data_IF_737214054012
#
_entry.id   IF_737214054012
#
_cell.length_a   1.000
_cell.length_b   1.000
_cell.length_c   1.000
_cell.angle_alpha   90.00
_cell.angle_beta   90.00
_cell.angle_gamma   90.00
#
_symmetry.space_group_name_H-M   'P 1'
#
loop_
_entity.id
_entity.type
_entity.pdbx_description
1 polymer ?
#
# COMPACT_ATOMS: atom_id res chain seq x y z
N UNK A 1 -9.00 45.81 -0.45
CA UNK A 1 -7.82 44.84 -0.67
C UNK A 1 -8.65 43.48 -0.93
N UNK A 2 -8.56 43.52 -2.53
CA UNK A 2 -8.80 42.08 -2.66
C UNK A 2 -7.78 41.26 -3.16
N UNK A 3 -8.22 40.00 -1.77
CA UNK A 3 -7.04 39.19 -1.74
C UNK A 3 -7.31 38.80 -3.30
N UNK A 4 -7.00 38.32 -4.53
CA UNK A 4 -6.28 37.63 -5.14
C UNK A 4 -6.08 36.21 -4.98
N UNK A 5 -7.23 35.32 -5.04
CA UNK A 5 -6.98 33.68 -4.65
C UNK A 5 -6.25 33.48 -6.11
N UNK A 6 -5.02 33.15 -5.95
CA UNK A 6 -4.38 32.49 -6.72
C UNK A 6 -4.80 31.06 -7.00
N UNK A 7 -5.93 30.81 -8.20
CA UNK A 7 -6.31 29.50 -8.10
C UNK A 7 -4.29 28.42 -8.74
N UNK A 8 -3.92 28.25 -8.13
CA UNK A 8 -2.88 26.97 -7.53
C UNK A 8 -3.52 26.05 -8.62
N UNK A 9 -3.62 25.80 -10.01
CA UNK A 9 -3.98 25.21 -10.74
C UNK A 9 -2.62 23.60 -10.08
N UNK A 10 -3.60 22.70 -9.19
CA UNK A 10 -3.22 21.66 -8.93
C UNK A 10 -3.05 20.42 -10.85
N UNK A 11 -1.43 20.29 -10.78
CA UNK A 11 -1.09 19.52 -11.48
C UNK A 11 -1.25 18.23 -11.60
N UNK A 12 -2.09 17.52 -11.97
CA UNK A 12 -1.65 15.82 -11.78
C UNK A 12 -0.52 15.31 -12.44
N UNK A 13 -0.59 14.26 -11.41
CA UNK A 13 0.09 13.41 -11.88
C UNK A 13 0.57 12.71 -13.48
N UNK A 14 1.54 13.28 -14.12
CA UNK A 14 1.65 12.24 -15.19
C UNK A 14 1.26 10.98 -15.06
N UNK A 15 0.81 10.42 -15.36
CA UNK A 15 0.54 9.09 -14.50
C UNK A 15 0.88 8.56 -15.88
N UNK A 16 0.54 8.53 -17.49
CA UNK A 16 0.43 8.12 -18.73
C UNK A 16 1.77 8.33 -18.87
N UNK A 17 2.66 8.78 -18.81
CA UNK A 17 4.07 9.09 -18.63
C UNK A 17 5.39 8.04 -17.89
N UNK A 18 4.89 8.24 -16.77
CA UNK A 18 4.98 7.40 -15.96
C UNK A 18 4.95 5.86 -16.26
N UNK A 19 3.95 5.53 -16.64
CA UNK A 19 3.66 3.98 -17.06
C UNK A 19 4.22 3.94 -18.40
N UNK A 20 4.30 4.91 -19.50
CA UNK A 20 4.64 4.40 -20.48
C UNK A 20 6.61 4.14 -20.26
N UNK A 21 7.13 4.69 -19.49
CA UNK A 21 8.31 4.50 -19.47
C UNK A 21 8.20 3.66 -18.39
N UNK A 22 7.85 2.96 -17.92
CA UNK A 22 7.99 1.86 -16.99
C UNK A 22 7.84 0.33 -18.16
N UNK A 23 6.79 0.78 -19.28
CA UNK A 23 6.65 -0.34 -20.35
C UNK A 23 7.61 -0.51 -21.18
N UNK A 24 8.40 0.38 -21.05
CA UNK A 24 9.80 0.52 -21.95
C UNK A 24 10.74 -0.32 -21.23
N UNK A 25 10.53 -0.17 -19.73
CA UNK A 25 11.94 -0.83 -18.98
C UNK A 25 11.43 -2.25 -18.58
N UNK A 26 9.98 -2.66 -18.97
CA UNK A 26 9.98 -4.21 -18.86
C UNK A 26 10.32 -4.30 -19.98
N UNK A 27 10.42 -4.20 -21.24
CA UNK A 27 11.15 -4.50 -22.56
C UNK A 27 12.37 -4.53 -23.03
N UNK A 28 13.04 -3.42 -22.42
CA UNK A 28 14.61 -3.24 -22.04
C UNK A 28 15.16 -3.42 -21.01
N UNK A 29 14.95 -4.63 -19.93
CA UNK A 29 15.49 -4.19 -18.81
C UNK A 29 16.95 -4.34 -18.33
N UNK A 30 17.76 -3.90 -18.81
CA UNK A 30 19.22 -4.06 -18.81
C UNK A 30 20.12 -2.67 -18.69
N UNK A 31 21.13 -2.44 -17.85
CA UNK A 31 21.77 -1.44 -17.95
C UNK A 31 22.42 -0.37 -19.05
N UNK A 32 22.41 -1.18 -20.51
CA UNK A 32 22.44 -0.24 -21.51
C UNK A 32 21.69 0.70 -21.60
N UNK A 33 20.78 0.22 -21.96
CA UNK A 33 19.52 1.02 -22.17
C UNK A 33 18.64 1.88 -21.23
N UNK A 34 19.04 1.75 -19.57
CA UNK A 34 18.47 2.72 -19.10
C UNK A 34 19.75 3.37 -18.61
N UNK A 35 20.94 3.46 -19.06
CA UNK A 35 21.87 4.84 -19.10
C UNK A 35 21.36 5.46 -20.02
N UNK A 36 21.16 5.16 -21.01
CA UNK A 36 20.48 5.97 -22.60
C UNK A 36 19.35 7.04 -22.00
N UNK A 37 18.76 6.37 -20.76
CA UNK A 37 17.02 6.89 -21.05
C UNK A 37 17.42 7.17 -19.57
N UNK A 38 18.25 7.23 -18.73
CA UNK A 38 18.46 8.13 -17.65
C UNK A 38 17.93 9.57 -17.34
N UNK A 39 18.14 10.16 -18.31
CA UNK A 39 17.05 11.62 -18.10
C UNK A 39 15.69 11.64 -18.29
N UNK A 40 15.48 10.61 -18.69
CA UNK A 40 14.39 10.28 -18.72
C UNK A 40 13.74 10.02 -17.38
N UNK A 41 14.17 8.82 -17.21
CA UNK A 41 13.80 8.12 -15.57
C UNK A 41 13.66 9.48 -14.82
N UNK A 42 14.70 10.04 -14.88
CA UNK A 42 14.45 11.32 -13.55
C UNK A 42 13.42 12.26 -13.76
N UNK A 43 13.03 12.61 -14.51
CA UNK A 43 12.29 13.36 -15.34
C UNK A 43 10.50 12.38 -14.24
N UNK A 44 10.49 11.19 -14.88
CA UNK A 44 9.59 10.39 -14.43
C UNK A 44 9.44 10.26 -13.27
N UNK A 45 10.72 10.00 -12.18
CA UNK A 45 10.91 9.83 -10.91
C UNK A 45 10.38 11.35 -9.93
N UNK A 46 10.35 12.18 -10.95
CA UNK A 46 10.42 13.26 -10.02
C UNK A 46 8.93 13.77 -10.23
N UNK A 47 8.21 13.63 -11.29
CA UNK A 47 6.92 13.75 -11.36
C UNK A 47 6.28 12.67 -10.60
N UNK A 48 6.77 11.39 -10.18
CA UNK A 48 6.27 10.53 -9.31
C UNK A 48 6.00 11.13 -7.90
N UNK A 49 7.59 11.76 -7.00
CA UNK A 49 7.79 12.33 -5.79
C UNK A 49 6.44 13.70 -5.66
N UNK A 50 6.16 14.34 -7.29
CA UNK A 50 5.64 15.33 -6.71
C UNK A 50 3.57 14.73 -6.88
N UNK A 51 3.68 13.45 -7.53
CA UNK A 51 2.57 13.05 -6.66
C UNK A 51 2.57 12.53 -5.40
N UNK A 52 3.77 11.74 -5.21
CA UNK A 52 3.40 11.87 -3.27
C UNK A 52 3.37 12.73 -2.71
N UNK A 53 4.16 14.13 -2.69
CA UNK A 53 3.84 15.44 -2.09
C UNK A 53 2.64 15.93 -1.88
N UNK A 54 1.92 15.56 -2.82
CA UNK A 54 0.46 15.94 -2.63
C UNK A 54 -0.64 14.29 -2.05
N UNK A 55 -0.28 13.44 -1.99
CA UNK A 55 -0.83 12.66 -1.33
C UNK A 55 -0.29 12.92 0.90
N UNK A 56 0.55 13.06 0.76
CA UNK A 56 1.50 13.47 2.03
C UNK A 56 0.96 14.64 2.50
N UNK A 57 0.27 15.85 1.86
CA UNK A 57 -0.34 16.97 2.31
C UNK A 57 -1.67 16.65 1.99
N UNK A 58 -2.38 15.84 1.36
CA UNK A 58 -3.76 15.15 1.77
C UNK A 58 -3.64 14.10 2.63
N UNK A 59 -2.78 13.41 3.09
CA UNK A 59 -3.03 12.48 4.63
C UNK A 59 -2.79 13.34 5.64
N UNK A 60 -1.81 13.91 5.81
CA UNK A 60 -1.93 15.36 7.02
C UNK A 60 -3.09 15.97 7.21
N UNK A 61 -4.19 15.94 6.55
CA UNK A 61 -5.27 16.47 6.96
C UNK A 61 -6.22 15.68 7.92
N UNK A 62 -5.86 14.13 7.55
CA UNK A 62 -6.52 13.49 8.05
C UNK A 62 -5.86 12.54 9.39
N UNK A 63 -4.71 12.65 9.29
CA UNK A 63 -3.29 11.40 10.06
C UNK A 63 -2.42 12.60 9.95
N UNK A 64 -2.71 13.41 11.06
CA UNK A 64 -1.19 14.18 11.77
C UNK A 64 0.14 13.54 12.30
N UNK A 65 -0.31 12.54 12.35
CA UNK A 65 1.13 11.84 12.87
C UNK A 65 2.02 11.38 11.87
N UNK A 66 1.49 11.90 10.12
CA UNK A 66 2.34 11.87 8.97
C UNK A 66 3.36 13.07 8.75
N UNK A 67 2.75 14.98 9.23
CA UNK A 67 3.23 15.64 9.23
C UNK A 67 4.39 16.25 9.25
N UNK A 68 5.23 15.39 9.57
CA UNK A 68 6.74 15.27 9.37
C UNK A 68 7.45 15.04 8.29
N UNK A 69 6.60 13.40 7.59
CA UNK A 69 7.17 12.72 6.51
C UNK A 69 7.76 13.37 5.73
N UNK A 70 8.75 12.95 4.65
CA UNK A 70 8.82 13.46 3.16
C UNK A 70 9.25 12.70 2.63
N UNK A 71 9.15 12.98 1.09
CA UNK A 71 8.77 11.77 -0.02
C UNK A 71 9.95 10.95 -0.26
N UNK A 72 11.27 11.51 0.33
CA UNK A 72 12.46 10.79 0.16
C UNK A 72 12.28 9.28 1.12
N UNK A 73 11.75 9.74 2.10
CA UNK A 73 11.48 8.94 3.18
C UNK A 73 10.46 7.87 2.98
N UNK A 74 9.27 8.23 1.91
CA UNK A 74 8.58 7.61 1.37
C UNK A 74 8.55 6.20 0.33
N UNK A 75 9.75 6.98 -0.58
CA UNK A 75 10.06 5.95 -2.05
C UNK A 75 10.75 5.13 -2.04
N UNK A 76 10.73 4.38 -3.00
CA UNK A 76 11.30 3.08 -2.63
C UNK A 76 12.58 3.18 -3.85
N UNK A 77 13.80 2.51 -3.83
CA UNK A 77 14.88 2.54 -5.14
C UNK A 77 14.62 1.96 -6.07
N UNK A 78 14.37 2.03 -6.98
CA UNK A 78 14.13 1.54 -8.66
C UNK A 78 15.03 0.12 -8.87
N UNK A 79 15.98 -0.03 -8.26
CA UNK A 79 17.49 -0.85 -8.29
C UNK A 79 16.76 -2.05 -7.71
N UNK A 80 16.38 -3.25 -8.39
CA UNK A 80 15.70 -4.76 -7.91
C UNK A 80 17.51 -4.60 -7.36
N UNK A 81 17.56 -5.91 -6.21
CA UNK A 81 18.51 -6.81 -5.52
C UNK A 81 18.06 -8.07 -5.87
N UNK A 82 19.31 -8.13 -7.18
CA UNK A 82 19.30 -9.65 -7.65
C UNK A 82 19.76 -10.53 -7.26
N UNK A 83 20.40 -10.65 -5.85
CA UNK A 83 21.59 -11.64 -5.41
C UNK A 83 20.36 -12.97 -5.08
N UNK A 84 19.56 -13.31 -4.61
CA UNK A 84 18.88 -14.44 -4.00
C UNK A 84 17.60 -14.67 -5.42
N UNK A 85 17.80 -13.70 -6.33
CA UNK A 85 16.50 -13.75 -7.21
C UNK A 85 17.06 -14.73 -8.94
N UNK A 86 15.98 -15.48 -9.11
CA UNK A 86 16.42 -15.99 -10.37
C UNK A 86 15.90 -15.45 -11.52
N UNK A 87 15.14 -14.05 -11.42
CA UNK A 87 15.03 -12.86 -12.07
C UNK A 87 15.98 -11.89 -11.70
N UNK A 88 17.12 -11.54 -13.08
CA UNK A 88 18.10 -10.99 -12.78
C UNK A 88 18.15 -9.47 -13.40
N UNK A 89 17.17 -8.93 -13.74
CA UNK A 89 16.50 -7.79 -13.90
C UNK A 89 16.97 -6.66 -13.90
N UNK A 90 17.71 -6.13 -13.36
CA UNK A 90 18.19 -4.71 -12.39
C UNK A 90 17.50 -3.96 -12.31
N UNK A 91 16.04 -3.21 -12.78
CA UNK A 91 15.76 -2.58 -12.71
C UNK A 91 13.73 -2.94 -12.09
N UNK A 92 13.04 -2.11 -11.39
CA UNK A 92 11.52 -2.61 -11.11
C UNK A 92 10.87 -2.37 -11.85
N UNK A 93 9.52 -2.97 -12.43
CA UNK A 93 8.66 -2.82 -13.55
C UNK A 93 7.69 -1.85 -13.25
N UNK A 94 8.11 -0.89 -11.65
CA UNK A 94 7.18 -0.31 -10.87
C UNK A 94 7.61 0.87 -10.16
N UNK A 95 6.71 1.64 -9.64
CA UNK A 95 7.46 2.79 -8.85
C UNK A 95 6.26 2.83 -7.26
N UNK A 96 7.04 2.83 -6.10
CA UNK A 96 6.25 2.42 -5.16
C UNK A 96 6.64 3.82 -3.78
N UNK A 97 5.46 3.96 -3.31
CA UNK A 97 5.81 4.67 -2.28
C UNK A 97 5.09 4.49 -0.99
N UNK A 98 5.81 4.01 0.36
CA UNK A 98 5.12 3.55 1.76
C UNK A 98 5.17 5.03 2.75
N UNK A 99 4.44 5.48 3.00
CA UNK A 99 3.99 6.80 3.72
C UNK A 99 3.65 6.64 5.27
N UNK A 100 4.33 6.71 6.08
CA UNK A 100 4.52 5.80 7.13
C UNK A 100 5.29 6.95 8.10
N UNK A 101 4.47 7.16 9.23
CA UNK A 101 5.01 8.07 10.71
C UNK A 101 6.29 7.66 10.96
N UNK A 102 6.83 6.42 11.20
CA UNK A 102 7.90 5.59 11.67
C UNK A 102 9.13 5.28 10.54
N UNK A 103 8.77 5.56 9.10
CA UNK A 103 9.23 4.99 7.94
C UNK A 103 9.06 3.66 7.33
N UNK A 104 9.68 3.64 6.14
CA UNK A 104 9.26 2.69 5.61
C UNK A 104 10.07 1.22 5.78
N UNK A 105 10.90 1.13 6.69
CA UNK A 105 10.96 -0.31 7.85
C UNK A 105 10.09 -0.40 8.98
N UNK A 106 9.24 0.60 9.59
CA UNK A 106 8.63 0.06 10.81
C UNK A 106 8.00 -0.95 9.82
N UNK A 107 7.51 -1.52 11.33
CA UNK A 107 6.49 -2.53 11.67
C UNK A 107 4.89 -2.02 11.34
N UNK A 108 4.78 -0.66 12.29
CA UNK A 108 3.43 -0.47 11.72
C UNK A 108 3.07 -0.01 10.49
N UNK A 109 1.43 0.13 10.77
CA UNK A 109 0.97 0.26 9.42
C UNK A 109 1.30 1.44 8.93
N UNK A 110 0.88 1.52 7.80
CA UNK A 110 1.01 2.71 6.95
C UNK A 110 0.14 2.99 5.19
N UNK A 111 0.70 3.85 4.83
CA UNK A 111 -0.60 4.30 3.29
C UNK A 111 0.57 3.83 2.18
N UNK A 112 0.03 3.49 0.93
CA UNK A 112 1.03 3.01 -0.20
C UNK A 112 0.47 2.89 -1.33
N UNK A 113 1.44 3.73 -2.16
CA UNK A 113 0.93 4.43 -3.72
C UNK A 113 1.66 3.01 -4.36
N UNK A 114 0.75 2.48 -5.50
CA UNK A 114 1.76 1.63 -6.64
C UNK A 114 1.96 2.04 -7.58
N UNK A 115 2.22 2.29 -8.74
CA UNK A 115 2.61 2.47 -9.98
C UNK A 115 3.20 1.51 -10.84
N UNK A 116 2.20 0.94 -11.67
CA UNK A 116 2.43 -0.50 -12.28
C UNK A 116 1.83 -0.15 -14.11
N UNK A 117 2.26 -0.64 -14.90
CA UNK A 117 1.53 -0.51 -16.17
C UNK A 117 0.21 -1.89 -15.73
N UNK A 118 -0.59 -1.64 -16.12
CA UNK A 118 -1.60 -2.69 -15.63
C UNK A 118 -2.14 -2.94 -14.39
N UNK A 119 -1.40 -2.12 -13.49
CA UNK A 119 -1.20 -2.89 -11.98
C UNK A 119 -1.40 -2.00 -10.85
N UNK A 120 -1.78 -1.01 -11.12
CA UNK A 120 -1.90 0.04 -10.54
C UNK A 120 -2.78 0.24 -9.01
N UNK A 121 -2.11 0.26 -7.68
CA UNK A 121 -3.06 0.01 -6.47
C UNK A 121 -2.67 1.15 -5.45
N UNK A 122 -3.66 1.58 -4.41
CA UNK A 122 -3.96 2.12 -3.24
C UNK A 122 -3.75 0.93 -2.26
N UNK A 123 -3.31 1.02 -1.13
CA UNK A 123 -3.34 -0.25 -0.18
C UNK A 123 -3.15 0.45 1.36
N UNK A 124 -3.72 0.30 2.11
CA UNK A 124 -3.29 0.63 3.84
C UNK A 124 -3.49 -0.41 4.87
N UNK A 125 -2.59 -0.44 5.44
CA UNK A 125 -2.10 -1.25 6.92
C UNK A 125 -0.34 -2.02 6.91
N UNK A 126 -0.79 -3.22 7.57
CA UNK A 126 0.29 -3.99 7.59
C UNK A 126 0.54 -5.08 6.81
N UNK A 127 1.53 -4.76 6.02
CA UNK A 127 2.14 -5.77 4.87
C UNK A 127 2.85 -6.95 5.77
N UNK A 128 3.95 -6.98 6.56
CA UNK A 128 4.10 -7.85 7.21
C UNK A 128 4.61 -7.75 8.84
N UNK A 129 3.92 -8.89 9.73
CA UNK A 129 4.45 -8.58 11.03
C UNK A 129 5.40 -10.24 11.62
N UNK A 130 6.06 -10.13 12.66
CA UNK A 130 6.65 -10.60 13.18
C UNK A 130 5.54 -11.97 14.44
N UNK A 131 5.97 -12.74 13.98
CA UNK A 131 4.86 -13.65 14.51
C UNK A 131 4.37 -13.35 15.90
N UNK A 132 5.41 -12.81 16.81
CA UNK A 132 5.23 -12.48 18.59
C UNK A 132 3.73 -11.30 18.05
N UNK A 133 4.61 -10.55 17.57
CA UNK A 133 3.49 -8.96 17.00
C UNK A 133 2.06 -9.61 16.60
N UNK A 134 2.22 -10.37 15.50
CA UNK A 134 0.85 -10.76 15.10
C UNK A 134 -0.07 -12.02 16.08
N UNK A 135 0.70 -12.31 16.90
CA UNK A 135 0.23 -12.97 17.97
C UNK A 135 -0.24 -12.39 18.84
N UNK A 136 -0.19 -10.98 19.15
CA UNK A 136 -0.61 -9.82 19.78
C UNK A 136 -1.66 -8.82 19.74
N UNK A 137 -2.02 -9.16 18.45
CA UNK A 137 -2.52 -8.40 17.08
C UNK A 137 -4.18 -8.95 17.93
N UNK A 138 -3.81 -10.58 17.18
CA UNK A 138 -4.94 -11.41 17.36
C UNK A 138 -5.56 -11.57 18.86
N UNK A 139 -4.65 -11.52 19.88
CA UNK A 139 -5.28 -11.39 20.86
C UNK A 139 -6.32 -10.07 21.40
N UNK A 140 -5.63 -8.94 20.73
CA UNK A 140 -6.18 -7.60 20.90
C UNK A 140 -7.55 -8.09 19.93
N UNK A 141 -7.75 -8.19 18.90
CA UNK A 141 -8.71 -8.50 18.02
C UNK A 141 -9.78 -9.38 18.62
N UNK A 142 -9.58 -10.58 19.31
CA UNK A 142 -10.59 -11.09 20.59
C UNK A 142 -11.04 -10.68 21.61
N UNK A 143 -9.90 -9.88 22.33
CA UNK A 143 -10.35 -9.44 23.47
C UNK A 143 -11.28 -7.97 23.25
N UNK A 144 -10.65 -7.65 21.87
CA UNK A 144 -11.65 -6.42 21.62
C UNK A 144 -12.49 -6.34 20.45
N UNK A 145 -13.19 -7.76 20.20
CA UNK A 145 -13.89 -7.93 19.00
C UNK A 145 -15.05 -7.06 18.27
N UNK A 146 -15.95 -6.42 19.47
CA UNK A 146 -16.49 -5.60 18.65
C UNK A 146 -16.13 -4.13 18.26
N UNK A 147 -14.79 -3.86 18.49
CA UNK A 147 -14.31 -2.40 18.31
C UNK A 147 -13.39 -3.21 16.93
N UNK A 148 -12.82 -4.09 16.76
CA UNK A 148 -12.40 -4.97 15.27
C UNK A 148 -12.98 -4.54 14.05
N UNK A 149 -14.52 -5.26 14.55
CA UNK A 149 -15.83 -5.17 13.41
C UNK A 149 -16.02 -4.50 13.04
N UNK A 150 -16.05 -3.18 13.98
CA UNK A 150 -16.24 -1.62 13.67
C UNK A 150 -15.69 -1.26 12.86
N UNK A 151 -13.96 -1.42 12.81
CA UNK A 151 -12.77 -1.62 11.87
C UNK A 151 -13.13 -2.35 10.09
N UNK A 152 -13.45 -2.80 10.29
CA UNK A 152 -13.39 -4.28 8.91
C UNK A 152 -14.78 -4.87 8.54
N UNK A 153 -15.70 -4.26 9.26
CA UNK A 153 -17.17 -4.74 8.43
C UNK A 153 -18.40 -3.52 8.64
N UNK A 154 -17.69 -2.06 8.42
CA UNK A 154 -18.68 -1.19 8.16
C UNK A 154 -18.61 -0.99 6.62
N UNK A 155 -19.70 -0.21 6.11
CA UNK A 155 -19.89 -0.08 4.91
C UNK A 155 -18.50 0.65 4.08
N UNK A 156 -18.46 1.40 4.22
CA UNK A 156 -17.16 2.30 3.81
C UNK A 156 -15.69 1.42 3.47
N UNK A 157 -15.44 0.55 4.62
CA UNK A 157 -14.48 -0.43 4.30
C UNK A 157 -14.96 -1.80 3.34
N UNK A 158 -15.74 -2.18 3.62
CA UNK A 158 -16.48 -3.64 2.94
C UNK A 158 -16.36 -2.70 1.23
N UNK A 159 -16.62 -1.40 0.87
CA UNK A 159 -16.81 -1.33 -0.62
C UNK A 159 -16.09 -1.28 -0.99
N UNK A 160 -14.82 -0.19 -0.36
CA UNK A 160 -13.22 -0.42 -0.55
C UNK A 160 -12.48 -1.54 -0.97
N UNK A 161 -12.47 -2.53 0.25
CA UNK A 161 -11.83 -3.43 0.88
C UNK A 161 -12.16 -4.76 0.76
N UNK A 162 -13.47 -5.12 0.83
CA UNK A 162 -14.45 -6.61 1.04
C UNK A 162 -14.43 -7.23 -0.47
N UNK A 163 -13.91 -8.35 -0.21
CA UNK A 163 -14.59 -9.11 -1.48
C UNK A 163 -15.04 -10.22 -1.03
N UNK A 164 -16.30 -10.60 -1.23
CA UNK A 164 -17.11 -12.42 -1.53
C UNK A 164 -16.42 -13.48 -1.67
N UNK A 165 -15.05 -13.09 -2.10
CA UNK A 165 -14.23 -14.15 -2.61
C UNK A 165 -13.27 -14.03 -1.73
N UNK A 166 -13.10 -14.59 -0.63
CA UNK A 166 -11.70 -14.32 0.49
C UNK A 166 -10.66 -15.80 -0.02
N UNK A 167 -10.89 -15.46 -1.88
CA UNK A 167 -9.67 -16.96 -2.19
C UNK A 167 -8.52 -16.46 -1.39
N UNK A 168 -8.37 -17.34 -0.65
CA UNK A 168 -7.12 -17.89 0.18
C UNK A 168 -5.86 -17.95 -1.20
N UNK A 169 -4.95 -17.15 -1.27
CA UNK A 169 -3.53 -17.39 -1.83
C UNK A 169 -3.34 -18.82 -1.09
N UNK A 170 -3.27 -20.01 -1.22
CA UNK A 170 -2.55 -21.30 -0.56
C UNK A 170 -1.29 -21.46 -1.09
N UNK A 171 -0.56 -20.37 -1.15
CA UNK A 171 0.71 -20.45 -1.57
C UNK A 171 1.69 -19.84 -0.65
N UNK A 172 2.93 -20.78 -0.76
CA UNK A 172 4.10 -20.02 0.52
C UNK A 172 4.24 -19.17 0.09
N UNK A 173 4.57 -18.08 0.14
CA UNK A 173 5.18 -16.95 -0.13
C UNK A 173 6.14 -16.82 0.44
N UNK A 174 7.47 -17.04 -0.46
CA UNK A 174 8.54 -16.55 -0.26
C UNK A 174 8.72 -15.18 0.17
N UNK A 175 8.91 -14.52 1.07
CA UNK A 175 8.78 -13.17 1.59
C UNK A 175 9.19 -11.97 1.08
N UNK A 176 9.99 -12.43 -0.24
CA UNK A 176 10.47 -11.58 -1.23
C UNK A 176 9.51 -10.54 -2.46
N UNK A 177 8.35 -11.47 -2.93
CA UNK A 177 7.16 -11.14 -3.69
C UNK A 177 6.15 -11.79 -3.50
N UNK A 178 5.23 -10.47 -2.34
CA UNK A 178 3.93 -10.72 -2.48
C UNK A 178 3.20 -10.80 -3.90
N UNK A 179 2.94 -11.29 -4.49
CA UNK A 179 2.15 -11.44 -5.28
C UNK A 179 0.46 -11.26 -5.13
N UNK A 180 -0.10 -9.40 -5.15
CA UNK A 180 -1.16 -9.21 -5.14
C UNK A 180 -2.10 -9.65 -6.20
N UNK A 181 -3.19 -10.74 -5.95
CA UNK A 181 -3.62 -11.61 -7.25
C UNK A 181 -4.64 -10.31 -8.15
N UNK A 182 -3.70 -10.32 -9.20
CA UNK A 182 -4.33 -9.01 -9.87
C UNK A 182 -5.55 -9.25 -10.53
N UNK A 183 -5.75 -10.69 -10.21
CA UNK A 183 -7.05 -10.91 -10.68
C UNK A 183 -8.35 -10.43 -10.11
N UNK A 184 -8.10 -9.69 -9.02
CA UNK A 184 -9.01 -9.44 -7.76
C UNK A 184 -9.17 -7.33 -7.58
N UNK A 185 -10.32 -6.64 -7.88
CA UNK A 185 -9.58 -5.66 -7.84
C UNK A 185 -9.59 -5.15 -6.54
N UNK A 186 -9.68 -5.46 -5.29
CA UNK A 186 -9.46 -5.24 -4.44
C UNK A 186 -9.48 -6.98 -2.90
N UNK A 187 -9.61 -5.81 -1.67
CA UNK A 187 -9.09 -7.27 -0.58
C UNK A 187 -8.54 -6.63 0.18
N UNK A 188 -8.61 -7.80 1.05
CA UNK A 188 -8.15 -7.53 2.95
C UNK A 188 -7.25 -8.86 3.33
N UNK A 189 -6.08 -8.33 3.27
CA UNK A 189 -5.41 -9.84 3.90
C UNK A 189 -4.72 -10.22 2.43
N UNK A 190 -3.28 -10.12 2.31
CA UNK A 190 -2.39 -11.21 1.00
C UNK A 190 -2.46 -11.95 1.40
N UNK A 191 -2.33 -12.57 2.22
CA UNK A 191 -1.90 -14.14 2.56
C UNK A 191 -2.45 -14.64 3.85
N UNK A 192 -3.06 -15.91 4.24
CA UNK A 192 -3.48 -16.34 5.15
C UNK A 192 -3.35 -18.42 5.56
N UNK A 193 -3.42 -18.20 6.83
CA UNK A 193 -2.98 -19.47 7.31
C UNK A 193 -4.26 -20.65 6.33
N UNK A 194 -4.08 -21.66 6.26
CA UNK A 194 -4.89 -22.97 5.82
C UNK A 194 -5.87 -23.22 7.03
N UNK A 195 -5.51 -23.10 8.36
CA UNK A 195 -6.27 -23.34 9.33
C UNK A 195 -5.85 -22.31 10.72
N UNK A 196 -6.84 -22.41 11.84
CA UNK A 196 -7.01 -21.26 13.07
C UNK A 196 -5.26 -21.44 13.09
N UNK A 197 -4.64 -20.48 13.60
CA UNK A 197 -3.12 -20.56 14.13
C UNK A 197 -3.31 -21.16 15.78
N UNK A 198 -2.01 -22.22 16.33
CA UNK A 198 -2.08 -22.50 17.32
C UNK A 198 -2.22 -21.66 18.67
N UNK A 199 -2.83 -21.97 19.76
CA UNK A 199 -3.48 -20.88 20.79
C UNK A 199 -5.04 -20.39 20.69
N UNK A 200 -5.19 -20.38 19.44
CA UNK A 200 -6.29 -20.07 19.47
C UNK A 200 -7.60 -20.81 18.81
N UNK A 201 -8.87 -20.25 19.47
CA UNK A 201 -9.95 -20.79 19.50
C UNK A 201 -10.37 -21.46 17.97
N UNK A 202 -10.48 -22.26 17.49
CA UNK A 202 -11.49 -22.39 16.01
C UNK A 202 -12.86 -22.17 15.95
N UNK A 203 -13.37 -22.46 16.86
CA UNK A 203 -14.77 -21.93 16.84
C UNK A 203 -15.35 -20.51 16.94
N UNK A 204 -14.17 -19.63 17.25
CA UNK A 204 -14.52 -18.37 17.38
C UNK A 204 -15.01 -17.58 15.63
N UNK A 205 -16.34 -17.12 16.32
CA UNK A 205 -17.32 -16.66 14.67
C UNK A 205 -16.50 -16.08 13.88
N UNK A 206 -15.57 -15.25 14.99
CA UNK A 206 -14.73 -14.29 13.35
C UNK A 206 -13.01 -14.88 12.60
N UNK A 207 -12.79 -16.34 13.53
CA UNK A 207 -11.57 -16.93 12.59
C UNK A 207 -11.05 -16.37 11.90
N UNK A 208 -11.98 -16.17 10.51
CA UNK A 208 -11.07 -15.56 9.40
C UNK A 208 -10.12 -14.89 9.56
N UNK A 209 -10.15 -13.39 10.42
CA UNK A 209 -9.22 -12.77 10.29
C UNK A 209 -8.06 -13.20 11.63
N UNK A 210 -7.63 -14.28 12.41
CA UNK A 210 -6.85 -15.06 13.37
C UNK A 210 -6.25 -15.98 11.96
N UNK A 211 -6.62 -16.58 10.79
CA UNK A 211 -6.24 -16.95 9.52
C UNK A 211 -5.00 -15.75 9.11
N UNK A 212 -5.47 -14.48 8.83
CA UNK A 212 -4.56 -13.51 8.12
C UNK A 212 -2.98 -13.56 8.66
N UNK A 213 -2.24 -13.48 7.63
CA UNK A 213 -0.29 -13.18 8.24
C UNK A 213 -0.37 -11.68 8.21
N UNK A 214 -1.26 -11.17 7.28
CA UNK A 214 -0.95 -9.20 7.39
C UNK A 214 -2.27 -9.29 7.61
N UNK A 215 -2.63 -7.65 7.92
CA UNK A 215 -3.45 -6.98 8.05
C UNK A 215 -3.37 -5.40 7.03
N UNK A 216 -3.28 -5.85 5.52
CA UNK A 216 -3.38 -4.98 4.42
C UNK A 216 -4.12 -4.91 3.07
N UNK A 217 -5.24 -4.13 3.56
CA UNK A 217 -6.07 -3.72 2.62
C UNK A 217 -5.73 -2.63 1.34
N UNK A 218 -6.35 -3.57 0.23
CA UNK A 218 -5.66 -2.75 -1.39
C UNK A 218 -7.05 -2.83 -2.00
N UNK A 219 -6.84 -2.27 -2.86
CA UNK A 219 -7.57 -1.70 -4.20
C UNK A 219 -7.21 -1.35 -5.30
N UNK A 220 -7.39 -1.90 -6.48
CA UNK A 220 -6.39 -1.92 -7.54
C UNK A 220 -6.94 -0.42 -8.40
N UNK A 221 -6.60 0.02 -8.99
CA UNK A 221 -6.98 1.59 -9.43
C UNK A 221 -6.39 1.52 -11.30
N UNK A 222 -7.17 2.28 -11.58
CA UNK A 222 -6.53 2.39 -13.60
C UNK A 222 -5.60 3.09 -13.81
N UNK A 223 -5.18 2.64 -15.04
CA UNK A 223 -4.03 3.06 -15.26
C UNK A 223 -4.15 5.40 -15.72
N UNK A 224 -5.26 5.51 -15.41
CA UNK A 224 -5.48 6.91 -15.60
C UNK A 224 -5.88 7.41 -14.38
N UNK A 225 -6.17 6.83 -13.41
CA UNK A 225 -5.74 7.22 -12.13
C UNK A 225 -6.09 8.60 -11.37
N UNK A 226 -4.40 8.91 -11.39
CA UNK A 226 -4.05 9.81 -10.86
C UNK A 226 -3.67 11.15 -12.20
N UNK A 227 -4.47 10.69 -13.19
CA UNK A 227 -4.84 12.12 -13.96
C UNK A 227 -6.10 12.50 -13.84
N UNK A 228 -6.87 11.86 -13.02
CA UNK A 228 -8.09 12.46 -12.85
C UNK A 228 -8.16 13.64 -11.74
N UNK A 229 -8.90 14.66 -12.16
CA UNK A 229 -8.65 15.85 -11.05
C UNK A 229 -9.64 15.69 -9.58
N UNK A 230 -9.85 14.58 -9.35
CA UNK A 230 -10.50 14.14 -7.89
C UNK A 230 -9.62 13.17 -7.37
N UNK A 231 -8.54 12.73 -8.12
CA UNK A 231 -7.66 11.51 -7.32
C UNK A 231 -7.55 11.75 -6.09
N UNK A 232 -7.27 12.68 -5.53
CA UNK A 232 -6.62 12.89 -4.10
C UNK A 232 -8.01 12.91 -3.49
N UNK A 233 -9.06 13.34 -3.36
CA UNK A 233 -10.47 12.68 -3.25
C UNK A 233 -10.72 11.29 -3.08
N UNK A 234 -10.54 10.55 -4.14
CA UNK A 234 -10.66 9.47 -4.37
C UNK A 234 -9.73 8.46 -3.60
N UNK A 235 -8.69 8.86 -3.59
CA UNK A 235 -7.56 8.33 -2.55
C UNK A 235 -7.94 8.59 -1.20
N UNK A 236 -8.42 10.00 -0.61
CA UNK A 236 -8.46 9.65 0.70
C UNK A 236 -9.77 8.93 1.19
N UNK A 237 -10.82 9.35 0.28
CA UNK A 237 -11.81 8.12 0.96
C UNK A 237 -11.76 6.84 0.98
N UNK A 238 -10.34 6.08 0.45
CA UNK A 238 -9.90 4.86 0.26
C UNK A 238 -9.11 4.86 1.76
N UNK A 239 -8.13 5.64 1.71
CA UNK A 239 -7.61 5.78 3.05
C UNK A 239 -8.17 5.94 4.59
N UNK A 240 -9.35 6.62 4.64
CA UNK A 240 -10.10 6.97 5.42
C UNK A 240 -10.86 5.64 5.87
N UNK A 241 -11.59 4.68 4.52
CA UNK A 241 -12.09 3.56 5.44
C UNK A 241 -11.24 2.58 5.91
N UNK A 242 -9.64 2.66 5.60
CA UNK A 242 -9.04 1.60 6.23
C UNK A 242 -8.28 2.28 7.41
N UNK A 243 -7.92 3.56 8.03
CA UNK A 243 -7.79 3.74 8.66
C UNK A 243 -8.14 3.26 10.26
N UNK A 244 -9.03 3.30 10.72
CA UNK A 244 -9.83 2.38 11.73
C UNK A 244 -9.24 1.02 11.93
N UNK A 245 -8.80 0.37 10.73
CA UNK A 245 -8.22 -1.03 10.68
C UNK A 245 -6.80 -0.74 10.93
N UNK A 246 -6.37 0.01 10.54
CA UNK A 246 -4.84 0.20 10.53
C UNK A 246 -4.35 1.19 12.16
N UNK A 247 -4.98 1.95 12.38
CA UNK A 247 -4.81 2.32 14.30
C UNK A 247 -5.17 1.63 14.92
N UNK A 248 -5.69 0.63 14.68
CA UNK A 248 -6.56 -0.58 15.61
C UNK A 248 -5.34 -1.58 15.95
N UNK A 249 -4.70 -1.60 14.92
CA UNK A 249 -3.52 -2.41 14.28
C UNK A 249 -1.80 -2.03 15.29
N UNK A 250 -1.75 -0.74 14.80
CA UNK A 250 -1.01 0.41 15.33
C UNK A 250 -0.85 0.21 16.75
N UNK A 251 -2.01 0.60 17.14
CA UNK A 251 -2.00 0.54 18.88
C UNK A 251 -1.11 -1.05 19.36
N UNK A 252 -1.49 -2.16 18.83
CA UNK A 252 -0.57 -3.07 19.66
C UNK A 252 1.09 -2.91 19.38
N UNK A 253 0.87 -2.36 17.99
CA UNK A 253 2.59 -2.62 17.44
C UNK A 253 3.03 -1.58 17.99
N UNK A 254 2.80 -0.30 18.76
CA UNK A 254 3.29 0.68 19.23
C UNK A 254 4.04 0.09 20.44
N UNK A 255 3.68 -0.48 21.27
CA UNK A 255 4.39 -1.74 22.35
C UNK A 255 5.95 -2.18 22.33
N UNK A 256 6.02 -2.60 20.59
CA UNK A 256 7.30 -2.94 20.14
C UNK A 256 7.92 -2.35 19.47
N UNK A 257 7.84 -1.28 19.37
CA UNK A 257 8.55 -0.27 18.73
C UNK A 257 9.05 1.00 19.76
#
# INVERSE_FOLDING_TARGET
MYFCAEIQYVINMDQKRILKFLRQVMANNNREWFQEHKKEYEAVRAEFERGIQQAIERIITFDPEIAHVQVKDCTYRFYRDTRFSADKSPYKNHLGAYINAKGKKALRGGYYIHLEPDHCLLAVGNYWLPTNILTSCRNEMMGNTAEWLKCVENEAFLDYFGSDKTNSIDTPTDIGSVAVQWDQPQGFGLAKLKTCPSGFPKDWPHVKYLRLKDYCAWHAVSNTFFENDNWLDEMERMFRAAKPMMDFMNSVIDDYE
#
